data_IF_102676312094
#
_entry.id   IF_102676312094
#
_cell.length_a   1.000
_cell.length_b   1.000
_cell.length_c   1.000
_cell.angle_alpha   90.00
_cell.angle_beta   90.00
_cell.angle_gamma   90.00
#
_symmetry.space_group_name_H-M   'P 1'
#
loop_
_entity.id
_entity.type
_entity.pdbx_description
1 polymer ?
#
# COMPACT_ATOMS: atom_id res chain seq x y z
N UNK A 1 45.53 28.62 -9.73
CA UNK A 1 45.40 28.75 -8.37
C UNK A 1 45.15 30.54 -8.25
N UNK A 2 43.86 30.78 -8.15
CA UNK A 2 42.27 30.22 -7.36
C UNK A 2 41.78 29.30 -8.46
N UNK A 3 40.54 29.08 -8.06
CA UNK A 3 40.01 28.65 -7.19
C UNK A 3 38.49 27.75 -7.40
N UNK A 4 38.42 26.44 -7.59
CA UNK A 4 37.42 25.82 -7.26
C UNK A 4 35.67 26.39 -7.73
N UNK A 5 35.12 26.05 -8.85
CA UNK A 5 34.62 24.89 -8.86
C UNK A 5 33.57 24.41 -9.44
N UNK A 6 33.46 24.41 -11.03
CA UNK A 6 32.65 23.63 -12.08
C UNK A 6 31.35 23.49 -11.14
N UNK A 7 29.94 24.30 -11.48
CA UNK A 7 28.67 23.99 -10.91
C UNK A 7 29.07 22.85 -11.85
N UNK A 8 29.03 21.51 -11.82
CA UNK A 8 28.14 20.78 -12.84
C UNK A 8 26.82 20.39 -12.18
N UNK A 9 26.42 20.97 -12.65
CA UNK A 9 24.67 20.86 -13.02
C UNK A 9 24.41 19.27 -13.92
N UNK A 10 24.91 18.72 -13.18
CA UNK A 10 24.24 17.08 -13.38
C UNK A 10 23.02 17.32 -13.38
N UNK A 11 22.57 17.55 -14.11
CA UNK A 11 21.06 17.42 -14.98
C UNK A 11 20.98 15.53 -14.60
N UNK A 12 20.56 15.29 -13.27
CA UNK A 12 20.63 14.22 -13.13
C UNK A 12 19.37 13.89 -13.78
N UNK A 13 18.92 12.96 -15.02
CA UNK A 13 17.97 12.61 -15.63
C UNK A 13 17.89 11.38 -14.75
N UNK A 14 17.26 11.92 -13.62
CA UNK A 14 16.08 10.49 -12.81
C UNK A 14 15.82 10.12 -14.11
N UNK A 15 15.63 9.16 -14.79
CA UNK A 15 14.95 8.34 -15.39
C UNK A 15 14.21 7.98 -14.49
N UNK A 16 12.82 8.46 -14.52
CA UNK A 16 11.53 8.52 -13.50
C UNK A 16 11.21 7.37 -13.58
N UNK A 17 11.32 6.47 -12.91
CA UNK A 17 11.21 4.67 -12.61
C UNK A 17 9.24 4.61 -12.92
N UNK A 18 8.73 3.82 -13.64
CA UNK A 18 8.04 3.83 -14.40
C UNK A 18 7.16 3.32 -12.77
N UNK A 19 6.08 4.05 -11.97
CA UNK A 19 5.40 3.68 -10.59
C UNK A 19 4.76 2.43 -11.12
N UNK A 20 4.78 1.64 -10.43
CA UNK A 20 3.89 0.25 -10.25
C UNK A 20 2.28 0.55 -10.16
N UNK A 21 1.58 0.07 -11.36
CA UNK A 21 0.30 -0.22 -10.67
C UNK A 21 -0.60 -0.84 -10.12
N UNK A 22 -1.85 -0.48 -9.17
CA UNK A 22 -1.92 -1.73 -8.39
C UNK A 22 -3.30 -1.46 -8.16
N UNK A 23 -3.88 -1.99 -7.55
CA UNK A 23 -5.13 -1.57 -6.65
C UNK A 23 -4.95 -2.74 -5.34
N UNK A 24 -5.84 -2.02 -4.18
CA UNK A 24 -6.08 -2.10 -3.15
C UNK A 24 -7.43 -2.61 -2.84
N UNK A 25 -7.42 -3.72 -2.24
CA UNK A 25 -8.91 -4.51 -2.09
C UNK A 25 -8.93 -5.16 -0.24
N UNK A 26 -9.42 -4.15 0.73
CA UNK A 26 -9.97 -4.43 2.39
C UNK A 26 -11.07 -5.88 2.19
N UNK A 27 -11.25 -6.46 3.42
CA UNK A 27 -12.22 -7.67 3.59
C UNK A 27 -12.26 -6.78 5.12
N UNK A 28 -13.74 -6.55 5.48
CA UNK A 28 -13.91 -6.18 6.76
C UNK A 28 -14.43 -7.42 7.32
N UNK A 29 -14.44 -6.84 8.94
CA UNK A 29 -14.63 -7.95 9.95
C UNK A 29 -16.55 -8.34 9.48
N UNK A 30 -16.54 -9.25 9.12
CA UNK A 30 -18.28 -8.76 8.54
C UNK A 30 -19.52 -9.56 9.68
N UNK A 31 -18.41 -9.87 11.28
CA UNK A 31 -19.10 -10.64 12.22
C UNK A 31 -18.14 -12.05 12.43
N UNK A 32 -17.42 -12.01 13.11
CA UNK A 32 -16.39 -13.36 13.05
C UNK A 32 -16.47 -13.40 14.40
N UNK A 33 -16.50 -14.42 15.61
CA UNK A 33 -16.11 -14.58 16.52
C UNK A 33 -14.35 -14.55 17.20
N UNK A 34 -13.95 -14.24 15.58
CA UNK A 34 -12.89 -14.19 15.22
C UNK A 34 -12.36 -12.94 15.19
N UNK A 35 -11.55 -12.19 16.07
CA UNK A 35 -11.66 -10.80 15.75
C UNK A 35 -10.78 -10.49 14.58
N UNK A 36 -9.71 -11.10 14.15
CA UNK A 36 -8.38 -11.13 13.07
C UNK A 36 -8.58 -11.38 12.03
N UNK A 37 -10.31 -11.57 11.64
CA UNK A 37 -10.35 -12.00 10.02
C UNK A 37 -10.35 -11.15 8.87
N UNK A 38 -9.85 -10.07 9.62
CA UNK A 38 -9.38 -8.85 8.17
C UNK A 38 -8.63 -9.25 7.09
N UNK A 39 -8.60 -8.71 6.35
CA UNK A 39 -7.68 -8.83 5.46
C UNK A 39 -7.63 -7.74 4.46
N UNK A 40 -6.08 -7.59 3.48
CA UNK A 40 -6.07 -6.54 3.03
C UNK A 40 -5.08 -7.16 1.79
N UNK A 41 -5.22 -7.18 0.56
CA UNK A 41 -4.81 -7.47 -0.62
C UNK A 41 -4.67 -6.38 -1.93
N UNK A 42 -3.27 -6.75 -2.15
CA UNK A 42 -2.31 -5.46 -3.21
C UNK A 42 -2.95 -6.15 -4.78
N UNK A 43 -3.59 -5.69 -5.12
CA UNK A 43 -3.52 -6.60 -6.86
C UNK A 43 -2.49 -5.54 -7.44
N UNK A 44 -1.40 -5.86 -7.77
CA UNK A 44 -0.65 -5.71 -8.83
C UNK A 44 -0.97 -5.75 -10.38
N UNK A 45 -1.71 -4.65 -11.04
CA UNK A 45 -2.11 -5.05 -11.98
C UNK A 45 -0.65 -4.81 -13.27
N UNK A 46 -0.06 -3.53 -12.85
CA UNK A 46 0.75 -3.53 -13.44
C UNK A 46 2.50 -2.87 -13.00
N UNK A 47 3.51 -4.12 -13.05
CA UNK A 47 4.52 -4.08 -12.14
C UNK A 47 5.73 -3.06 -12.78
N UNK A 48 5.62 -2.70 -14.32
CA UNK A 48 6.31 -2.05 -14.78
C UNK A 48 7.58 -2.80 -14.87
N UNK A 49 7.78 -4.23 -14.82
CA UNK A 49 9.18 -4.92 -14.90
C UNK A 49 10.14 -4.28 -12.96
N UNK A 50 9.61 -3.91 -11.82
CA UNK A 50 10.00 -3.04 -10.83
C UNK A 50 9.53 -4.53 -9.74
N UNK A 51 10.73 -5.22 -9.24
CA UNK A 51 10.53 -5.92 -7.79
C UNK A 51 9.74 -5.26 -6.83
N UNK A 52 8.92 -5.36 -6.07
CA UNK A 52 8.20 -4.62 -5.21
C UNK A 52 7.98 -5.71 -4.00
N UNK A 53 7.50 -4.25 -3.09
CA UNK A 53 7.26 -4.74 -1.49
C UNK A 53 6.74 -4.14 -0.65
N UNK A 54 5.63 -4.86 -0.07
CA UNK A 54 4.21 -3.87 0.46
C UNK A 54 4.47 -4.04 1.67
N UNK A 55 3.93 -2.90 2.02
CA UNK A 55 3.34 -2.44 3.66
C UNK A 55 1.92 -1.67 3.69
N UNK A 56 1.68 -2.39 5.33
CA UNK A 56 0.33 -2.00 5.62
C UNK A 56 0.78 -0.63 6.82
N UNK A 57 1.74 -0.63 7.45
CA UNK A 57 1.90 0.17 8.41
C UNK A 57 2.83 1.44 8.01
N UNK A 58 2.79 2.11 6.80
CA UNK A 58 2.86 3.29 6.59
C UNK A 58 4.51 3.68 6.15
N UNK A 59 5.05 2.31 5.43
CA UNK A 59 6.71 1.92 5.30
C UNK A 59 7.42 1.32 6.55
N UNK A 60 6.71 1.76 7.27
CA UNK A 60 7.94 1.06 8.79
C UNK A 60 8.30 -0.38 8.28
N UNK A 61 7.69 -1.57 7.66
CA UNK A 61 8.07 -2.80 7.42
C UNK A 61 7.70 -2.94 6.22
N UNK A 62 8.16 -3.88 5.34
CA UNK A 62 7.80 -4.39 4.18
C UNK A 62 7.36 -5.48 4.09
N UNK A 63 6.80 -6.39 3.41
CA UNK A 63 6.89 -7.78 2.95
C UNK A 63 6.79 -7.69 1.64
N UNK A 64 7.36 -9.09 1.24
CA UNK A 64 6.82 -9.68 -0.30
C UNK A 64 5.47 -9.80 -0.68
N UNK A 65 4.78 -10.42 0.43
CA UNK A 65 3.17 -10.77 0.27
C UNK A 65 2.69 -9.55 -0.14
N UNK A 66 1.38 -9.56 -0.99
CA UNK A 66 0.70 -8.62 -1.44
C UNK A 66 -0.25 -8.65 -0.70
N UNK A 67 -0.68 -10.04 0.23
CA UNK A 67 -1.85 -10.56 1.05
C UNK A 67 -1.63 -10.60 2.67
N UNK A 68 -1.82 -9.40 2.71
CA UNK A 68 -2.24 -9.48 4.72
C UNK A 68 -3.23 -9.81 5.17
N UNK A 69 -3.52 -11.25 5.97
CA UNK A 69 -4.30 -11.70 6.83
C UNK A 69 -4.07 -11.90 8.11
N UNK A 70 -5.28 -12.11 9.28
CA UNK A 70 -5.19 -11.48 10.61
C UNK A 70 -5.02 -10.36 10.72
N UNK A 71 -5.85 -9.63 10.76
CA UNK A 71 -5.74 -7.88 10.88
C UNK A 71 -7.06 -7.62 11.58
N UNK A 72 -7.00 -6.95 12.60
CA UNK A 72 -8.00 -7.01 13.72
C UNK A 72 -9.00 -5.22 12.91
N UNK A 73 -9.71 -4.69 13.21
CA UNK A 73 -10.50 -3.54 12.56
C UNK A 73 -9.41 -2.51 13.01
N UNK A 74 -9.26 -1.47 11.95
CA UNK A 74 -8.66 -0.53 12.15
C UNK A 74 -7.76 0.66 11.10
N UNK A 75 -6.82 1.38 10.85
CA UNK A 75 -6.78 1.93 9.35
C UNK A 75 -4.92 1.50 9.53
N UNK A 76 -4.90 1.11 8.09
CA UNK A 76 -3.83 0.53 7.89
C UNK A 76 -3.30 1.42 6.65
N UNK A 77 -2.11 2.09 6.64
CA UNK A 77 -1.34 2.72 5.70
C UNK A 77 -0.72 1.84 4.73
N UNK A 78 -1.44 1.69 3.60
CA UNK A 78 -0.74 1.18 2.21
C UNK A 78 0.50 1.71 1.68
N UNK A 79 1.58 1.19 1.81
CA UNK A 79 2.70 1.34 0.95
C UNK A 79 3.50 0.50 0.03
N UNK A 80 3.77 0.85 -1.19
CA UNK A 80 4.10 -0.26 -2.15
C UNK A 80 5.69 0.39 -2.45
N UNK A 81 6.36 -0.25 -1.96
CA UNK A 81 8.16 -0.27 -2.54
C UNK A 81 8.21 -0.57 -3.70
N UNK A 82 9.13 0.04 -4.60
CA UNK A 82 9.33 -0.99 -5.96
C UNK A 82 10.55 -0.29 -6.32
N UNK A 83 11.67 -1.05 -6.65
CA UNK A 83 12.56 -1.30 -7.56
C UNK A 83 13.18 -1.47 -8.74
N UNK A 84 13.37 -0.52 -9.51
CA UNK A 84 13.81 -1.17 -10.89
C UNK A 84 15.12 -1.28 -11.21
N UNK A 85 15.68 -2.73 -11.27
CA UNK A 85 17.04 -3.24 -11.65
C UNK A 85 17.41 -2.45 -10.43
N UNK A 86 19.11 -1.95 -10.74
CA UNK A 86 19.76 -1.05 -10.27
C UNK A 86 19.70 0.72 -9.43
N UNK A 87 18.78 0.59 -9.56
CA UNK A 87 18.28 2.14 -9.12
C UNK A 87 17.61 2.20 -7.74
N UNK A 88 17.41 3.26 -7.19
CA UNK A 88 16.88 3.64 -6.05
C UNK A 88 15.70 2.74 -5.80
N UNK A 89 15.53 2.89 -4.63
CA UNK A 89 14.03 2.02 -4.15
C UNK A 89 13.22 3.51 -4.38
N UNK A 90 12.08 3.37 -4.36
CA UNK A 90 10.76 4.28 -4.93
C UNK A 90 9.77 3.74 -3.61
N UNK A 91 8.95 4.53 -3.05
CA UNK A 91 7.44 4.67 -2.45
C UNK A 91 6.50 5.27 -2.92
N UNK A 92 5.46 4.13 -2.79
CA UNK A 92 4.19 5.14 -3.45
C UNK A 92 3.38 6.09 -2.21
N UNK A 93 2.39 6.78 -2.61
CA UNK A 93 1.79 7.61 -1.43
C UNK A 93 1.23 6.52 -0.63
N UNK A 94 1.13 6.89 0.91
CA UNK A 94 0.83 6.08 1.50
C UNK A 94 -0.89 5.82 1.24
N UNK A 95 -1.82 4.78 1.41
CA UNK A 95 -3.15 4.81 0.95
C UNK A 95 -3.59 4.72 2.22
N UNK A 96 -4.55 5.22 2.59
CA UNK A 96 -5.15 4.45 4.12
C UNK A 96 -6.38 3.59 3.88
N UNK A 97 -6.18 2.41 4.29
CA UNK A 97 -7.54 1.58 4.27
C UNK A 97 -8.15 1.09 5.28
N UNK A 98 -9.27 1.19 5.50
CA UNK A 98 -9.90 0.97 7.09
C UNK A 98 -10.46 -0.34 6.76
N UNK A 99 -10.12 -1.33 7.77
CA UNK A 99 -10.71 -2.54 8.28
C UNK A 99 -11.98 -2.35 9.38
N UNK A 100 -13.22 -2.32 8.70
CA UNK A 100 -14.25 -2.13 9.56
C UNK A 100 -14.14 -3.30 10.05
N UNK A 101 -14.71 -2.91 11.74
CA UNK A 101 -15.23 -3.82 12.75
C UNK A 101 -16.07 -4.71 12.56
N UNK A 102 -16.67 -5.62 13.40
CA UNK A 102 -18.25 -5.96 13.25
C UNK A 102 -18.73 -4.76 14.76
N UNK A 103 -19.56 -4.18 13.56
CA UNK A 103 -19.99 -2.88 14.73
C UNK A 103 -21.31 -3.81 16.14
N UNK A 104 -21.19 -3.12 17.55
CA UNK A 104 -21.93 -3.61 18.11
C UNK A 104 -23.58 -3.97 18.13
N UNK A 105 -23.68 -3.11 16.87
CA UNK A 105 -25.41 -2.37 17.40
C UNK A 105 -26.09 -2.61 15.69
N UNK A 106 -26.18 -3.91 15.61
CA UNK A 106 -27.53 -4.14 14.66
C UNK A 106 -28.13 -5.88 14.22
N UNK A 107 -27.18 -6.36 14.47
CA UNK A 107 -27.63 -7.80 14.16
C UNK A 107 -27.29 -8.32 12.47
N UNK A 108 -26.60 -7.37 11.98
CA UNK A 108 -27.21 -7.46 10.75
C UNK A 108 -25.64 -7.86 9.41
N UNK A 109 -25.17 -8.81 9.30
CA UNK A 109 -24.44 -9.58 8.42
C UNK A 109 -24.65 -9.69 7.40
N UNK A 110 -24.79 -8.28 6.71
CA UNK A 110 -25.60 -7.84 5.42
C UNK A 110 -24.57 -7.72 4.50
N UNK A 111 -23.78 -8.18 3.56
CA UNK A 111 -22.66 -8.70 2.92
C UNK A 111 -22.73 -7.88 1.94
N UNK A 112 -23.48 -6.47 2.29
CA UNK A 112 -23.79 -5.02 1.15
C UNK A 112 -23.11 -3.62 1.50
N UNK A 113 -22.42 -3.41 2.63
CA UNK A 113 -22.28 -2.56 3.14
C UNK A 113 -20.76 -2.20 2.16
N UNK A 114 -20.67 -2.61 0.67
CA UNK A 114 -19.67 -2.09 -0.35
C UNK A 114 -20.01 -0.48 -0.52
N UNK A 115 -20.39 0.41 0.20
CA UNK A 115 -20.91 1.91 -0.47
C UNK A 115 -20.77 3.16 0.30
N UNK A 116 -19.09 3.01 0.92
CA UNK A 116 -19.09 4.63 0.92
C UNK A 116 -17.39 5.29 0.05
N UNK A 117 -17.72 4.73 -0.62
CA UNK A 117 -16.85 5.84 -1.76
C UNK A 117 -17.42 5.94 -2.80
N UNK A 118 -18.16 7.25 -2.74
CA UNK A 118 -18.91 8.08 -4.15
C UNK A 118 -20.50 8.52 -3.89
N UNK A 119 -20.67 9.07 -2.40
CA UNK A 119 -21.19 10.63 -2.95
C UNK A 119 -21.09 11.94 -1.77
#
# INVERSE_FOLDING_TARGET
MDSNNCVATTSITVSATPAPEYTVSSTDILCSDTPDSGSITINVTNANGNSLAYSIDGGTTFSNSPVFTGLTAGNYDVVVEYTLGSSAACTTVPQTITIAGAEPNNGDCDINDALYLYN
#
